data_IF_814891548685
#
_entry.id   IF_814891548685
#
_cell.length_a   1.000
_cell.length_b   1.000
_cell.length_c   1.000
_cell.angle_alpha   90.00
_cell.angle_beta   90.00
_cell.angle_gamma   90.00
#
_symmetry.space_group_name_H-M   'P 1'
#
loop_
_entity.id
_entity.type
_entity.pdbx_description
1 polymer ?
#
# COMPACT_ATOMS: atom_id res chain seq x y z
N UNK A 1 -15.42 -9.85 -2.83
CA UNK A 1 -14.33 -9.67 -2.36
C UNK A 1 -13.76 -8.49 -2.16
N UNK A 2 -13.34 -8.22 -0.69
CA UNK A 2 -13.31 -6.92 0.06
C UNK A 2 -11.66 -6.66 -0.33
N UNK A 3 -11.17 -5.57 -0.39
CA UNK A 3 -9.85 -5.25 -0.52
C UNK A 3 -8.66 -5.86 0.04
N UNK A 4 -8.76 -6.30 1.12
CA UNK A 4 -7.71 -7.22 2.08
C UNK A 4 -7.78 -8.32 1.47
N UNK A 5 -8.80 -9.25 0.98
CA UNK A 5 -8.97 -10.64 0.31
C UNK A 5 -7.86 -10.23 -1.17
N UNK A 6 -8.17 -8.79 -1.87
CA UNK A 6 -7.17 -9.18 -2.76
C UNK A 6 -5.97 -8.34 -2.51
N UNK A 7 -5.75 -7.81 -1.87
CA UNK A 7 -4.39 -7.82 -0.94
C UNK A 7 -3.58 -9.14 -0.37
N UNK A 8 -4.34 -9.50 0.29
CA UNK A 8 -3.75 -11.36 0.26
C UNK A 8 -3.44 -12.40 -1.06
N UNK A 9 -4.35 -12.02 -1.99
CA UNK A 9 -3.81 -12.67 -3.11
C UNK A 9 -3.16 -12.37 -3.99
N UNK A 10 -3.15 -11.24 -3.81
CA UNK A 10 -1.65 -10.53 -4.91
C UNK A 10 -0.43 -11.14 -3.77
N UNK A 11 -0.73 -10.96 -2.78
CA UNK A 11 0.97 -11.68 -1.90
C UNK A 11 1.11 -12.97 -2.25
N UNK A 12 0.07 -13.85 -2.09
CA UNK A 12 0.01 -15.33 -2.24
C UNK A 12 0.63 -15.67 -4.13
N UNK A 13 0.24 -14.50 -5.24
CA UNK A 13 1.05 -14.46 -6.29
C UNK A 13 2.38 -14.14 -6.51
N UNK A 14 2.57 -13.28 -5.76
CA UNK A 14 3.91 -12.37 -5.70
C UNK A 14 4.95 -13.74 -5.17
N UNK A 15 4.63 -14.18 -3.86
CA UNK A 15 5.13 -15.26 -3.02
C UNK A 15 5.50 -16.50 -4.19
N UNK A 16 4.58 -17.02 -5.49
CA UNK A 16 5.14 -17.48 -6.08
C UNK A 16 6.02 -17.05 -7.08
N UNK A 17 6.11 -16.49 -7.78
CA UNK A 17 6.80 -15.64 -8.68
C UNK A 17 7.88 -15.43 -7.69
N UNK A 18 8.08 -14.75 -6.50
CA UNK A 18 9.91 -14.97 -6.11
C UNK A 18 10.22 -15.91 -5.65
N UNK A 19 9.46 -17.03 -5.69
CA UNK A 19 10.13 -18.68 -5.21
C UNK A 19 11.24 -19.13 -6.20
N UNK A 20 12.34 -19.78 -6.01
CA UNK A 20 12.93 -20.26 -6.64
C UNK A 20 12.10 -21.42 -7.63
N UNK A 21 11.65 -20.55 -8.54
CA UNK A 21 11.24 -22.03 -10.06
C UNK A 21 12.59 -21.73 -10.98
N UNK A 22 12.89 -23.15 -10.50
CA UNK A 22 13.89 -23.96 -12.34
C UNK A 22 13.38 -23.78 -13.61
N UNK A 23 14.60 -23.65 -14.14
CA UNK A 23 15.25 -23.34 -15.58
C UNK A 23 14.86 -21.99 -16.29
N UNK A 24 15.85 -21.30 -16.50
CA UNK A 24 16.26 -20.57 -17.54
C UNK A 24 16.46 -18.63 -16.55
N UNK A 25 17.35 -18.15 -17.02
CA UNK A 25 17.79 -17.06 -16.37
C UNK A 25 16.57 -15.67 -17.31
N UNK A 26 15.99 -16.29 -18.36
CA UNK A 26 14.82 -15.01 -18.69
C UNK A 26 13.59 -15.44 -18.11
N UNK A 27 13.47 -16.41 -17.50
CA UNK A 27 11.98 -17.17 -16.76
C UNK A 27 12.80 -16.12 -15.36
N UNK A 28 13.31 -15.82 -14.52
CA UNK A 28 13.73 -15.44 -13.97
C UNK A 28 13.56 -13.92 -13.39
N UNK A 29 14.67 -13.50 -14.81
CA UNK A 29 13.67 -12.26 -14.96
C UNK A 29 12.51 -11.71 -15.13
N UNK A 30 11.63 -12.21 -16.10
CA UNK A 30 10.38 -11.96 -16.48
C UNK A 30 9.44 -12.18 -14.62
N UNK A 31 9.42 -13.08 -14.16
CA UNK A 31 9.35 -13.83 -12.95
C UNK A 31 9.74 -12.17 -11.90
N UNK A 32 10.83 -11.96 -11.62
CA UNK A 32 10.99 -10.87 -10.64
C UNK A 32 10.19 -9.72 -11.32
N UNK A 33 10.30 -9.30 -12.29
CA UNK A 33 9.89 -8.20 -13.01
C UNK A 33 7.96 -8.07 -12.81
N UNK A 34 7.51 -9.41 -12.56
CA UNK A 34 6.34 -9.41 -12.60
C UNK A 34 5.73 -9.62 -10.76
N UNK A 35 6.78 -10.22 -9.78
CA UNK A 35 6.58 -9.74 -8.61
C UNK A 35 7.10 -8.21 -8.31
N UNK A 36 7.66 -7.57 -9.39
CA UNK A 36 7.36 -6.12 -9.13
C UNK A 36 6.30 -5.23 -9.19
N UNK A 37 5.99 -5.47 -10.48
CA UNK A 37 4.35 -5.07 -10.47
C UNK A 37 3.61 -5.56 -9.44
N UNK A 38 3.18 -6.62 -8.77
CA UNK A 38 2.32 -7.17 -7.92
C UNK A 38 2.63 -6.51 -6.76
N UNK A 39 4.12 -5.76 -6.51
CA UNK A 39 4.64 -5.55 -5.02
C UNK A 39 3.96 -3.56 -5.12
N UNK A 40 4.07 -3.30 -6.61
CA UNK A 40 3.60 -1.51 -6.68
C UNK A 40 1.68 -1.80 -6.30
N UNK A 41 1.53 -2.42 -7.13
CA UNK A 41 0.04 -2.87 -6.77
C UNK A 41 -0.81 -3.32 -5.24
N UNK A 42 -0.04 -4.00 -4.57
CA UNK A 42 -0.25 -4.18 -3.11
C UNK A 42 -0.06 -2.86 -2.51
N UNK A 43 1.36 -2.37 -2.74
CA UNK A 43 1.33 -1.10 -1.85
C UNK A 43 0.67 0.28 -1.90
N UNK A 44 -0.16 -0.10 -3.64
CA UNK A 44 -1.35 1.04 -3.76
C UNK A 44 -2.95 0.63 -3.21
N UNK A 45 -3.33 -0.48 -3.19
CA UNK A 45 -4.23 -0.72 -2.53
C UNK A 45 -4.28 -0.80 -0.58
N UNK A 46 -3.55 -1.18 -0.11
CA UNK A 46 -2.83 -0.85 1.26
C UNK A 46 -3.38 0.55 1.17
N UNK A 47 -2.90 1.69 0.55
CA UNK A 47 -3.10 3.08 0.46
C UNK A 47 -4.75 3.45 0.75
N UNK A 48 -5.45 2.37 0.13
CA UNK A 48 -6.83 2.34 0.52
C UNK A 48 -7.99 2.17 1.59
N UNK A 49 -6.66 1.29 1.87
CA UNK A 49 -7.47 0.85 4.06
C UNK A 49 -7.54 2.19 4.35
N UNK A 50 -8.04 2.83 4.99
CA UNK A 50 -8.38 4.21 5.82
C UNK A 50 -7.46 3.39 6.70
N UNK A 51 -6.79 5.06 7.55
CA UNK A 51 -6.02 5.12 8.33
C UNK A 51 -6.30 6.25 9.36
N UNK A 52 -6.20 5.76 10.19
CA UNK A 52 -6.36 7.00 11.46
C UNK A 52 -5.27 8.15 11.63
N UNK A 53 -4.54 9.45 11.67
CA UNK A 53 -4.35 10.02 11.70
C UNK A 53 -3.75 10.33 12.97
N UNK A 54 -2.55 10.06 13.59
CA UNK A 54 -1.84 10.50 15.01
C UNK A 54 -2.12 12.15 15.39
N UNK A 55 -2.87 12.20 15.90
CA UNK A 55 -2.96 13.77 16.70
C UNK A 55 -1.40 14.02 17.30
N UNK A 56 -0.56 14.92 16.65
CA UNK A 56 0.50 15.19 17.21
C UNK A 56 -0.31 16.69 18.24
N UNK A 57 1.11 17.08 19.22
CA UNK A 57 0.55 18.13 20.30
C UNK A 57 0.32 19.32 19.48
N UNK A 58 1.19 19.80 18.18
CA UNK A 58 1.53 20.98 17.58
C UNK A 58 0.87 20.49 15.82
N UNK A 59 -0.50 20.84 15.78
CA UNK A 59 -0.93 20.55 14.31
C UNK A 59 -2.13 19.55 14.38
N UNK A 60 -2.69 19.40 12.58
CA UNK A 60 -3.62 18.71 12.00
C UNK A 60 -3.11 17.17 11.75
N UNK A 61 -3.03 16.24 12.85
CA UNK A 61 -2.87 15.20 11.98
C UNK A 61 -1.53 14.81 11.81
N UNK A 62 -1.07 13.53 11.53
CA UNK A 62 0.19 13.23 11.13
C UNK A 62 0.06 11.65 10.20
N UNK A 63 0.43 11.41 9.17
CA UNK A 63 0.54 10.24 8.19
C UNK A 63 1.26 9.27 8.59
N UNK A 64 1.25 7.97 8.33
CA UNK A 64 1.98 7.06 8.49
C UNK A 64 3.46 7.26 7.30
N UNK A 65 3.13 8.39 6.11
CA UNK A 65 4.55 8.92 5.77
C UNK A 65 5.38 9.62 6.03
N UNK A 66 4.57 10.28 7.25
CA UNK A 66 5.55 11.37 8.42
C UNK A 66 5.39 12.06 7.91
N UNK A 67 4.64 12.94 7.13
CA UNK A 67 3.89 14.40 6.61
C UNK A 67 2.58 14.72 8.28
N UNK A 68 3.11 15.95 8.43
CA UNK A 68 2.02 16.65 9.23
C UNK A 68 1.40 17.48 8.79
N UNK A 69 0.74 18.51 8.98
CA UNK A 69 -0.19 19.02 8.31
C UNK A 69 -1.29 18.68 7.57
N UNK A 70 -1.89 17.20 8.27
CA UNK A 70 -2.41 16.65 7.12
C UNK A 70 -4.40 17.50 6.34
N UNK A 71 -4.49 17.76 5.46
CA UNK A 71 -5.91 18.15 5.38
C UNK A 71 -7.12 17.16 5.08
N UNK A 72 -8.25 17.55 5.67
CA UNK A 72 -9.31 16.68 6.09
C UNK A 72 -10.28 16.68 4.76
N UNK A 73 -9.81 17.92 4.05
CA UNK A 73 -10.57 18.11 2.73
C UNK A 73 -11.22 17.17 1.57
N UNK A 74 -10.18 16.12 1.74
CA UNK A 74 -9.87 15.14 0.79
C UNK A 74 -9.94 13.76 1.02
N UNK A 75 -10.00 13.29 2.28
CA UNK A 75 -9.84 12.36 3.35
C UNK A 75 -8.11 11.97 2.52
N UNK A 76 -7.62 12.07 2.15
CA UNK A 76 -6.22 11.46 1.88
C UNK A 76 -4.98 12.46 1.78
N UNK A 77 -3.98 11.20 2.50
CA UNK A 77 -2.44 12.34 2.32
C UNK A 77 -1.91 12.99 0.80
N UNK A 78 -2.13 14.03 0.89
CA UNK A 78 -1.38 14.93 -0.17
C UNK A 78 -0.16 14.43 -0.77
N UNK A 79 0.67 13.69 0.25
CA UNK A 79 2.45 13.33 -0.26
C UNK A 79 2.12 12.37 -0.81
N UNK A 80 1.46 10.95 0.23
CA UNK A 80 1.44 9.65 -0.38
C UNK A 80 0.58 9.39 -0.81
N UNK A 81 -1.08 9.54 -0.73
CA UNK A 81 -2.15 9.24 -1.34
C UNK A 81 -2.82 7.89 -0.55
N UNK A 82 -2.33 8.03 1.01
CA UNK A 82 -2.87 6.68 2.12
C UNK A 82 -4.45 8.05 2.04
N UNK A 83 -5.73 6.65 2.37
CA UNK A 83 -6.75 7.47 2.37
C UNK A 83 -6.61 7.54 4.13
N UNK A 84 -7.66 8.92 4.36
CA UNK A 84 -7.69 9.17 6.21
C UNK A 84 -9.14 8.74 6.56
N UNK A 85 -9.08 8.40 7.83
CA UNK A 85 -10.13 8.14 8.54
C UNK A 85 -10.21 9.03 9.77
N UNK A 86 -10.84 10.57 9.64
CA UNK A 86 -10.97 11.40 10.86
C UNK A 86 -11.68 10.48 11.98
N UNK A 87 -12.26 9.43 11.92
CA UNK A 87 -13.48 9.50 12.96
C UNK A 87 -14.79 10.36 12.56
N UNK A 88 -15.75 9.75 13.14
CA UNK A 88 -17.05 10.15 13.30
C UNK A 88 -16.55 11.33 14.45
N UNK A 89 -17.31 12.68 13.69
CA UNK A 89 -17.31 13.50 15.17
C UNK A 89 -18.32 13.16 16.16
#
# INVERSE_FOLDING_TARGET
MNEQEVINELHRMKKQLSGAQGCSIKTQEVNQYRALCLRRAIAALEKQIPYKPTTPIIGVGKCKCGVEFLDRKTNYCGNCGQRLDWGAE
#
